data_IF_070625434683
#
_entry.id   IF_070625434683
#
_cell.length_a   1.000
_cell.length_b   1.000
_cell.length_c   1.000
_cell.angle_alpha   90.00
_cell.angle_beta   90.00
_cell.angle_gamma   90.00
#
_symmetry.space_group_name_H-M   'P 1'
#
loop_
_entity.id
_entity.type
_entity.pdbx_description
1 polymer ?
#
# COMPACT_ATOMS: atom_id res chain seq x y z
N UNK A 1 -9.32 49.11 38.19
CA UNK A 1 -8.43 48.52 37.52
C UNK A 1 -8.77 46.94 36.90
N UNK A 2 -9.06 47.19 35.61
CA UNK A 2 -9.23 45.68 34.74
C UNK A 2 -8.96 45.21 34.16
N UNK A 3 -8.23 44.25 34.48
CA UNK A 3 -7.44 43.71 33.24
C UNK A 3 -8.04 42.85 32.66
N UNK A 4 -8.73 43.02 31.45
CA UNK A 4 -8.94 42.07 30.72
C UNK A 4 -7.91 41.05 29.69
N UNK A 5 -7.81 39.87 29.92
CA UNK A 5 -7.37 39.00 29.28
C UNK A 5 -7.85 37.79 28.54
N UNK A 6 -7.47 38.65 26.98
CA UNK A 6 -8.09 38.15 25.68
C UNK A 6 -7.88 36.33 25.61
N UNK A 7 -7.94 35.82 25.53
CA UNK A 7 -7.67 34.57 25.22
C UNK A 7 -8.02 34.25 23.39
N UNK A 8 -6.93 33.71 23.06
CA UNK A 8 -6.51 33.93 21.50
C UNK A 8 -6.97 32.18 21.18
N UNK A 9 -8.23 32.21 21.28
CA UNK A 9 -8.23 30.31 20.54
C UNK A 9 -7.66 30.06 19.22
N UNK A 10 -6.78 29.41 19.13
CA UNK A 10 -6.23 29.15 17.57
C UNK A 10 -7.15 28.02 16.81
N UNK A 11 -8.18 28.33 16.28
CA UNK A 11 -8.84 27.43 15.76
C UNK A 11 -8.02 27.07 14.42
N UNK A 12 -7.16 26.08 14.53
CA UNK A 12 -6.62 25.20 13.70
C UNK A 12 -7.55 24.36 12.72
N UNK A 13 -8.05 24.77 11.80
CA UNK A 13 -8.97 24.20 10.96
C UNK A 13 -7.88 22.89 9.96
N UNK A 14 -8.79 22.05 10.84
CA UNK A 14 -8.61 20.65 10.14
C UNK A 14 -8.75 20.52 8.76
N UNK A 15 -7.97 20.71 7.90
CA UNK A 15 -8.84 20.40 6.51
C UNK A 15 -8.97 18.99 6.14
N UNK A 16 -10.26 18.75 6.00
CA UNK A 16 -10.39 17.14 5.87
C UNK A 16 -10.53 17.22 4.38
N UNK A 17 -9.24 16.18 4.10
CA UNK A 17 -8.78 16.06 2.35
C UNK A 17 -10.36 15.32 1.93
N UNK A 18 -10.97 15.78 1.46
CA UNK A 18 -11.96 15.06 0.92
C UNK A 18 -11.42 13.64 -0.21
N UNK A 19 -12.55 12.89 0.20
CA UNK A 19 -12.43 11.11 -0.56
C UNK A 19 -12.00 11.77 -2.08
N UNK A 20 -10.85 11.66 -2.78
CA UNK A 20 -11.09 12.03 -4.13
C UNK A 20 -11.35 10.38 -4.62
N UNK A 21 -12.07 10.66 -5.75
CA UNK A 21 -12.66 9.41 -6.43
C UNK A 21 -11.64 8.30 -6.37
N UNK A 22 -12.06 7.39 -5.85
CA UNK A 22 -10.77 6.90 -5.21
C UNK A 22 -10.07 5.73 -6.08
N UNK A 23 -9.30 5.32 -6.38
CA UNK A 23 -8.95 4.01 -7.39
C UNK A 23 -8.61 2.95 -6.38
N UNK A 24 -8.79 1.30 -6.51
CA UNK A 24 -8.39 0.44 -6.28
C UNK A 24 -6.98 0.08 -6.55
N UNK A 25 -6.07 -0.57 -5.35
CA UNK A 25 -5.01 -1.31 -5.46
C UNK A 25 -5.03 -2.77 -5.48
N UNK A 26 -5.06 -3.39 -6.19
CA UNK A 26 -4.99 -4.91 -6.16
C UNK A 26 -3.16 -5.90 -5.82
N UNK A 27 -3.20 -6.10 -4.61
CA UNK A 27 -1.94 -6.35 -4.34
C UNK A 27 -1.73 -8.16 -4.07
N UNK A 28 -1.36 -8.65 -5.35
CA UNK A 28 -1.09 -9.98 -5.72
C UNK A 28 0.28 -10.88 -5.59
N UNK A 29 0.77 -12.67 -5.31
CA UNK A 29 1.69 -12.78 -5.95
C UNK A 29 1.21 -13.44 -7.05
N UNK A 30 2.03 -13.53 -8.11
CA UNK A 30 2.31 -14.79 -9.41
C UNK A 30 3.24 -15.41 -9.26
N UNK A 31 2.81 -16.73 -9.98
CA UNK A 31 3.85 -17.82 -10.37
C UNK A 31 3.78 -18.19 -11.52
N UNK A 32 4.74 -17.33 -12.10
CA UNK A 32 5.05 -17.67 -13.21
C UNK A 32 6.99 -18.05 -13.82
N UNK A 33 6.64 -18.89 -14.73
CA UNK A 33 8.10 -19.04 -15.93
C UNK A 33 8.56 -17.97 -16.28
N UNK A 34 9.82 -17.77 -16.17
CA UNK A 34 11.13 -18.67 -15.66
C UNK A 34 11.51 -18.37 -14.28
N UNK A 35 10.83 -19.64 -13.73
CA UNK A 35 11.09 -19.75 -12.06
C UNK A 35 11.56 -18.06 -11.17
N UNK A 36 11.54 -16.94 -11.57
CA UNK A 36 11.37 -16.16 -9.62
C UNK A 36 10.39 -16.41 -9.18
N UNK A 37 10.87 -17.00 -8.05
CA UNK A 37 10.29 -17.15 -6.80
C UNK A 37 8.82 -16.48 -7.00
N UNK A 38 7.85 -16.74 -6.47
CA UNK A 38 6.72 -16.07 -5.93
C UNK A 38 6.94 -14.83 -5.45
N UNK A 39 6.44 -13.58 -6.20
CA UNK A 39 7.33 -12.43 -6.00
C UNK A 39 5.38 -11.60 -6.20
N UNK A 40 5.64 -10.10 -5.13
CA UNK A 40 4.47 -9.39 -5.35
C UNK A 40 4.40 -8.43 -6.55
N UNK A 41 3.64 -8.18 -7.07
CA UNK A 41 2.85 -7.39 -7.77
C UNK A 41 1.32 -6.45 -7.85
N UNK A 42 1.55 -5.62 -8.57
CA UNK A 42 0.20 -4.32 -8.13
C UNK A 42 -0.50 -4.15 -9.27
N UNK A 43 -1.72 -4.00 -9.10
CA UNK A 43 -2.23 -3.64 -10.39
C UNK A 43 -3.31 -2.26 -10.03
N UNK A 44 -3.60 -1.34 -10.64
CA UNK A 44 -4.65 -0.35 -10.60
C UNK A 44 -5.88 -0.63 -10.80
N UNK A 45 -6.72 -0.18 -10.41
CA UNK A 45 -8.11 -0.60 -11.15
C UNK A 45 -8.64 1.34 -10.74
N UNK A 46 -9.99 2.04 -11.44
CA UNK A 46 -10.90 2.67 -11.14
C UNK A 46 -12.08 2.38 -10.46
N UNK A 47 -12.26 1.31 -10.65
CA UNK A 47 -13.58 0.43 -10.63
C UNK A 47 -13.62 -0.33 -9.89
N UNK A 48 -12.31 -1.34 -9.55
CA UNK A 48 -12.50 -2.75 -9.37
C UNK A 48 -12.51 -4.23 -10.56
N UNK A 49 -13.19 -3.83 -11.86
CA UNK A 49 -13.46 -4.19 -12.42
C UNK A 49 -11.80 -4.48 -13.82
N UNK A 50 -11.55 -3.46 -14.02
CA UNK A 50 -10.80 -3.58 -14.69
C UNK A 50 -9.23 -2.69 -14.84
N UNK A 51 -8.48 -3.65 -14.41
CA UNK A 51 -7.37 -3.74 -13.88
C UNK A 51 -5.85 -3.47 -14.60
N UNK A 52 -4.88 -2.44 -14.89
CA UNK A 52 -3.95 -2.23 -15.19
C UNK A 52 -2.58 -2.56 -14.45
N UNK A 53 -2.00 -3.83 -14.97
CA UNK A 53 -0.73 -4.19 -13.87
C UNK A 53 0.22 -2.72 -13.73
N UNK A 54 0.84 -2.91 -12.52
CA UNK A 54 1.86 -1.67 -12.25
C UNK A 54 3.29 -2.44 -13.30
N UNK A 55 4.54 -1.62 -13.23
CA UNK A 55 6.01 -2.13 -13.89
C UNK A 55 5.70 -2.88 -14.83
N UNK A 56 5.02 -2.54 -15.91
CA UNK A 56 4.94 -3.34 -17.05
C UNK A 56 5.06 -4.77 -16.77
N UNK A 57 3.61 -4.90 -16.00
CA UNK A 57 3.63 -6.45 -15.30
C UNK A 57 4.73 -7.28 -15.15
N UNK A 58 6.23 -6.92 -14.38
CA UNK A 58 6.78 -7.14 -13.70
C UNK A 58 6.96 -6.81 -12.11
N UNK A 59 7.23 -8.11 -11.44
CA UNK A 59 7.42 -7.66 -9.93
C UNK A 59 7.45 -6.57 -9.33
N UNK A 60 7.21 -5.91 -8.65
CA UNK A 60 7.44 -4.71 -8.21
C UNK A 60 7.74 -4.69 -6.49
N UNK A 61 7.60 -6.24 -5.60
CA UNK A 61 8.55 -6.25 -4.20
C UNK A 61 9.24 -7.46 -4.94
N UNK A 62 10.71 -7.34 -4.81
CA UNK A 62 11.22 -9.12 -5.01
C UNK A 62 11.88 -8.97 -3.69
N UNK A 63 12.02 -10.52 -3.05
CA UNK A 63 12.63 -10.89 -1.95
C UNK A 63 14.04 -11.09 -2.26
N UNK A 64 14.78 -10.97 -1.81
CA UNK A 64 16.11 -11.30 -1.92
C UNK A 64 16.66 -12.26 -1.11
N UNK A 65 16.18 -11.75 0.30
CA UNK A 65 16.66 -12.68 1.04
C UNK A 65 15.85 -14.09 1.89
N UNK A 66 16.16 -14.89 2.64
CA UNK A 66 15.79 -15.92 2.91
C UNK A 66 15.16 -16.87 1.50
N UNK A 67 14.26 -17.35 1.88
CA UNK A 67 13.03 -18.59 0.70
C UNK A 67 13.46 -17.65 -0.99
N UNK A 68 13.49 -16.58 -0.54
CA UNK A 68 13.66 -15.64 -1.98
C UNK A 68 12.48 -15.57 -3.05
N UNK A 69 11.48 -16.04 -2.23
CA UNK A 69 9.80 -16.23 -2.60
C UNK A 69 8.95 -14.89 -1.96
N UNK A 70 7.70 -14.60 -1.87
CA UNK A 70 6.65 -13.84 -1.30
C UNK A 70 5.24 -14.19 -1.47
N UNK A 71 4.68 -14.69 -0.99
CA UNK A 71 2.79 -15.26 -1.07
C UNK A 71 1.64 -14.67 -0.01
N UNK A 72 0.80 -14.54 -0.44
CA UNK A 72 -0.48 -14.42 0.25
C UNK A 72 -0.71 -13.09 0.95
N UNK A 73 -0.09 -11.63 0.18
CA UNK A 73 0.25 -10.65 0.67
C UNK A 73 -1.26 -9.80 1.19
N UNK A 74 -0.89 -9.43 2.40
CA UNK A 74 -2.18 -8.58 2.79
C UNK A 74 -2.03 -7.54 3.32
N UNK A 75 -2.36 -6.15 3.43
CA UNK A 75 -2.36 -4.32 3.03
C UNK A 75 -2.96 -4.37 3.70
N UNK A 76 -2.37 -3.59 5.55
CA UNK A 76 -2.76 -2.66 6.36
C UNK A 76 -2.26 -1.57 6.02
N UNK A 77 -3.52 -0.04 6.57
CA UNK A 77 -2.95 0.92 6.65
C UNK A 77 -2.79 1.32 8.15
N UNK A 78 -1.33 2.28 7.98
CA UNK A 78 -1.16 2.56 9.53
C UNK A 78 -2.16 3.55 10.42
N UNK A 79 -1.80 3.12 11.21
CA UNK A 79 -2.80 4.08 12.19
C UNK A 79 -2.88 5.55 11.91
N UNK A 80 -1.47 6.14 12.12
CA UNK A 80 -0.85 7.17 12.02
C UNK A 80 -1.33 8.18 10.33
N UNK A 81 -1.66 7.09 9.43
CA UNK A 81 -2.27 7.47 8.56
C UNK A 81 -0.97 8.20 7.35
N UNK A 82 0.02 7.79 7.69
CA UNK A 82 1.25 8.12 6.85
C UNK A 82 1.93 7.06 6.07
N UNK A 83 1.09 5.91 5.93
CA UNK A 83 1.06 5.23 4.99
C UNK A 83 0.81 3.31 4.82
N UNK A 84 0.98 2.51 4.29
CA UNK A 84 0.71 1.19 4.64
C UNK A 84 1.93 0.38 4.74
N UNK A 85 1.41 -0.83 6.03
CA UNK A 85 2.89 -2.35 5.93
C UNK A 85 1.70 -2.90 4.91
N UNK A 86 2.99 -3.90 4.48
CA UNK A 86 2.46 -5.46 3.28
C UNK A 86 2.93 -6.57 4.32
N UNK A 87 2.37 -7.15 4.60
CA UNK A 87 3.18 -8.62 5.31
C UNK A 87 1.98 -9.09 4.32
N UNK A 88 3.81 -10.43 4.39
CA UNK A 88 3.18 -11.62 3.05
C UNK A 88 4.06 -13.29 3.80
N UNK A 89 4.21 -14.12 3.34
CA UNK A 89 4.25 -15.46 3.63
C UNK A 89 5.23 -15.30 2.81
N UNK A 90 6.54 -16.03 3.43
CA UNK A 90 7.47 -16.60 2.88
C UNK A 90 7.11 -17.70 1.76
N UNK A 91 7.54 -17.64 0.45
CA UNK A 91 7.69 -18.46 -0.24
C UNK A 91 8.87 -19.36 -0.83
N UNK A 92 9.32 -20.75 -0.83
CA UNK A 92 10.50 -21.19 -1.39
C UNK A 92 10.73 -20.41 -3.01
N UNK A 93 11.93 -19.80 -3.65
CA UNK A 93 12.03 -19.71 -4.97
C UNK A 93 11.93 -21.59 -5.79
N UNK A 94 11.05 -21.17 -6.71
CA UNK A 94 10.84 -21.94 -7.34
C UNK A 94 12.01 -22.77 -8.12
N UNK A 95 12.73 -23.74 -8.07
CA UNK A 95 14.14 -24.48 -8.41
C UNK A 95 14.16 -24.38 -10.11
#
# INVERSE_FOLDING_TARGET
>A
MKTFLASLVLLFSVARAGATDGGFLFVMFRNEPPATAEQIHFALSRDGREWTALNDGRPVLVTELGEKGARDPYVLRREDGQGFVLIATAAPSAR
#
